data_IF_888386782929
#
_entry.id   IF_888386782929
#
_cell.length_a   1.000
_cell.length_b   1.000
_cell.length_c   1.000
_cell.angle_alpha   90.00
_cell.angle_beta   90.00
_cell.angle_gamma   90.00
#
_symmetry.space_group_name_H-M   'P 1'
#
loop_
_entity.id
_entity.type
_entity.pdbx_description
1 polymer ?
#
# COMPACT_ATOMS: atom_id res chain seq x y z
N UNK A 1 2.24 10.38 -10.09
CA UNK A 1 2.85 10.39 -8.52
C UNK A 1 2.74 8.68 -8.05
N UNK A 2 1.32 8.60 -7.78
CA UNK A 2 0.52 7.29 -7.38
C UNK A 2 1.46 5.97 -7.93
N UNK A 3 1.33 5.72 -9.55
CA UNK A 3 2.03 4.45 -9.95
C UNK A 3 3.38 4.64 -9.59
N UNK A 4 4.30 5.91 -9.24
CA UNK A 4 5.48 5.61 -9.54
C UNK A 4 5.92 5.32 -8.38
N UNK A 5 4.91 5.74 -6.89
CA UNK A 5 5.30 5.26 -5.69
C UNK A 5 5.05 4.06 -5.51
N UNK A 6 4.22 3.18 -6.40
CA UNK A 6 3.77 1.80 -6.11
C UNK A 6 4.91 1.08 -6.57
N UNK A 7 5.54 1.33 -7.97
CA UNK A 7 6.94 0.97 -8.49
C UNK A 7 7.97 0.99 -7.34
N UNK A 8 8.13 1.94 -6.66
CA UNK A 8 9.12 2.12 -5.69
C UNK A 8 8.98 1.13 -4.19
N UNK A 9 7.42 1.11 -3.89
CA UNK A 9 7.31 0.07 -2.84
C UNK A 9 7.77 -1.20 -3.17
N UNK A 10 7.17 -1.94 -4.21
CA UNK A 10 6.97 -3.17 -5.21
C UNK A 10 8.66 -2.83 -5.60
N UNK A 11 9.47 -2.19 -5.94
CA UNK A 11 10.86 -2.90 -5.76
C UNK A 11 11.19 -2.74 -4.55
N UNK A 12 10.94 -1.78 -3.29
CA UNK A 12 11.70 -2.31 -1.72
C UNK A 12 11.32 -3.73 -1.44
N UNK A 13 10.10 -4.34 -1.93
CA UNK A 13 9.73 -5.29 -1.65
C UNK A 13 10.56 -6.81 -2.26
N UNK A 14 10.93 -6.28 -3.29
CA UNK A 14 11.72 -7.02 -4.38
C UNK A 14 13.36 -7.31 -3.76
N UNK A 15 13.79 -5.76 -2.85
CA UNK A 15 15.31 -5.98 -2.43
C UNK A 15 14.91 -6.72 -0.94
N UNK A 16 14.17 -6.91 -0.29
CA UNK A 16 13.64 -7.02 1.24
C UNK A 16 13.38 -8.94 0.63
N UNK A 17 12.95 -9.39 -0.20
CA UNK A 17 12.08 -10.96 -0.58
C UNK A 17 14.13 -11.34 -0.97
N UNK A 18 15.38 -10.87 -1.36
CA UNK A 18 16.06 -11.04 -1.65
C UNK A 18 17.38 -10.79 -0.74
N UNK A 19 17.09 -10.38 0.59
CA UNK A 19 17.63 -9.96 1.26
C UNK A 19 17.90 -11.31 2.54
N UNK A 20 19.14 -11.02 2.97
CA UNK A 20 19.29 -12.30 4.19
C UNK A 20 18.41 -11.89 5.37
N UNK A 21 17.97 -12.84 6.34
CA UNK A 21 17.19 -12.23 7.65
C UNK A 21 18.05 -11.05 8.33
N UNK A 22 19.34 -11.09 8.64
CA UNK A 22 19.84 -9.92 9.67
C UNK A 22 19.52 -8.66 8.98
N UNK A 23 19.49 -8.35 7.71
CA UNK A 23 19.26 -7.65 6.63
C UNK A 23 17.74 -6.67 6.46
N UNK A 24 16.79 -7.37 6.99
CA UNK A 24 15.60 -7.34 6.59
C UNK A 24 14.93 -6.34 7.44
N UNK A 25 15.49 -6.44 8.87
CA UNK A 25 14.44 -5.58 9.54
C UNK A 25 14.67 -3.84 9.55
N UNK A 26 15.80 -3.59 9.35
CA UNK A 26 15.96 -1.97 8.92
C UNK A 26 15.54 -1.75 7.16
N UNK A 27 15.01 -2.85 6.16
CA UNK A 27 14.57 -2.98 5.41
C UNK A 27 12.98 -2.52 5.18
N UNK A 28 12.18 -4.06 6.37
CA UNK A 28 10.95 -3.23 6.84
C UNK A 28 10.58 -2.13 7.31
N UNK A 29 11.72 -1.48 8.11
CA UNK A 29 10.99 0.06 8.68
C UNK A 29 11.22 0.74 7.32
N UNK A 30 12.20 0.85 6.57
CA UNK A 30 11.98 1.58 5.39
C UNK A 30 10.73 1.37 4.37
N UNK A 31 10.17 0.22 4.48
CA UNK A 31 9.03 0.12 3.82
C UNK A 31 7.87 0.59 4.40
N UNK A 32 7.89 -0.06 5.76
CA UNK A 32 6.53 0.33 6.16
C UNK A 32 6.29 2.37 6.47
N UNK A 33 7.98 2.85 7.04
CA UNK A 33 7.57 4.11 6.60
C UNK A 33 6.86 5.07 5.20
N UNK A 34 7.52 4.17 3.94
CA UNK A 34 6.96 4.93 2.69
C UNK A 34 5.96 4.23 2.44
N UNK A 35 5.28 3.30 2.74
CA UNK A 35 3.85 2.53 2.61
C UNK A 35 2.94 3.30 3.28
N UNK A 36 3.10 3.74 4.94
CA UNK A 36 2.41 4.36 5.69
C UNK A 36 2.35 6.19 4.92
N UNK A 37 3.11 6.69 4.68
CA UNK A 37 3.14 8.00 3.80
C UNK A 37 2.35 7.87 2.38
N UNK A 38 2.19 6.60 1.67
CA UNK A 38 1.79 6.50 0.87
C UNK A 38 0.43 6.58 0.70
N UNK A 39 -0.35 5.60 1.95
CA UNK A 39 -1.50 5.44 1.78
C UNK A 39 -2.20 6.65 2.27
N UNK A 40 -1.62 7.15 3.19
CA UNK A 40 -2.31 8.73 3.70
C UNK A 40 -2.11 9.52 2.72
N UNK A 41 -1.49 9.78 1.55
CA UNK A 41 -1.58 10.70 0.01
C UNK A 41 -2.61 10.21 -0.69
N UNK A 42 -2.70 9.21 -0.47
CA UNK A 42 -4.20 8.34 -1.59
C UNK A 42 -5.38 8.77 -0.95
N UNK A 43 -5.39 8.80 0.63
CA UNK A 43 -6.99 9.31 0.89
C UNK A 43 -7.20 10.72 1.20
N UNK A 44 -6.02 11.14 1.24
CA UNK A 44 -6.03 13.17 1.18
C UNK A 44 -6.34 13.03 0.01
N UNK A 45 -5.61 12.96 -1.60
CA UNK A 45 -5.81 13.54 -2.75
C UNK A 45 -6.33 12.74 -3.81
N UNK A 46 -6.02 11.13 -3.71
CA UNK A 46 -6.81 10.15 -4.76
C UNK A 46 -8.03 10.09 -4.74
N UNK A 47 -8.38 9.63 -3.45
CA UNK A 47 -9.93 9.04 -3.04
C UNK A 47 -10.70 10.61 -3.00
N UNK A 48 -10.76 11.45 -2.43
CA UNK A 48 -11.30 12.59 -2.46
C UNK A 48 -11.39 13.26 -3.99
N UNK A 49 -10.34 13.32 -4.93
CA UNK A 49 -10.60 13.51 -6.43
C UNK A 49 -11.35 12.80 -6.95
N UNK A 50 -11.10 11.16 -6.85
CA UNK A 50 -12.27 10.36 -7.84
C UNK A 50 -13.29 10.98 -7.18
N UNK A 51 -13.98 11.04 -5.75
CA UNK A 51 -15.51 11.23 -5.55
C UNK A 51 -15.83 12.53 -5.36
N UNK A 52 -15.28 13.63 -6.61
CA UNK A 52 -15.42 14.56 -6.42
C UNK A 52 -15.85 14.68 -8.38
N UNK A 53 -14.93 13.99 -9.29
CA UNK A 53 -14.86 13.93 -10.10
C UNK A 53 -16.02 12.63 -10.95
N UNK A 54 -16.12 11.67 -10.12
CA UNK A 54 -16.64 10.16 -10.93
C UNK A 54 -17.82 9.57 -9.25
N UNK A 55 -18.26 10.79 -9.11
CA UNK A 55 -19.14 10.30 -8.21
C UNK A 55 -20.29 8.58 -8.26
N UNK A 56 -20.36 8.19 -8.95
CA UNK A 56 -20.97 6.81 -9.33
C UNK A 56 -20.02 5.85 -9.03
N UNK A 57 -18.56 6.17 -9.07
CA UNK A 57 -17.36 4.90 -8.50
C UNK A 57 -17.76 4.98 -7.14
N UNK A 58 -18.57 5.73 -5.81
CA UNK A 58 -18.13 6.11 -4.92
C UNK A 58 -17.87 4.31 -4.05
N UNK A 59 -18.51 3.50 -4.67
CA UNK A 59 -18.31 1.87 -4.12
C UNK A 59 -16.96 1.17 -4.06
N UNK A 60 -16.60 1.27 -5.65
CA UNK A 60 -15.06 1.16 -5.35
C UNK A 60 -13.98 2.01 -4.77
N UNK A 61 -14.30 3.12 -4.38
CA UNK A 61 -13.22 4.10 -3.14
C UNK A 61 -13.71 3.33 -1.92
N UNK A 62 -14.94 3.00 -1.87
CA UNK A 62 -15.04 2.42 -0.39
C UNK A 62 -14.75 1.57 -0.19
N UNK A 63 -14.06 0.47 -1.41
CA UNK A 63 -13.83 -0.79 -1.21
C UNK A 63 -12.46 -0.68 -1.31
N UNK A 64 -11.51 -0.08 -1.72
CA UNK A 64 -9.76 0.57 -1.35
C UNK A 64 -10.03 1.32 -0.42
N UNK A 65 -11.09 1.92 0.38
CA UNK A 65 -10.56 2.71 1.57
C UNK A 65 -10.44 1.73 2.87
N UNK A 66 -11.66 0.37 2.41
CA UNK A 66 -11.02 -0.73 3.34
C UNK A 66 -9.84 -1.41 3.29
N UNK A 67 -9.31 -1.86 2.16
CA UNK A 67 -8.08 -2.33 2.20
C UNK A 67 -7.34 -1.52 2.25
N UNK A 68 -7.09 -0.36 2.17
CA UNK A 68 -6.09 0.57 3.05
C UNK A 68 -5.94 0.26 4.19
N UNK A 69 -7.20 0.91 5.00
CA UNK A 69 -7.34 0.67 6.74
C UNK A 69 -6.76 -0.41 7.16
N UNK A 70 -6.87 -1.90 6.20
CA UNK A 70 -7.07 -3.57 6.81
C UNK A 70 -5.12 -3.37 6.48
N UNK A 71 -4.69 -2.74 5.48
CA UNK A 71 -2.91 -2.67 5.66
C UNK A 71 -2.23 -2.10 6.75
N UNK A 72 -3.19 -0.85 6.63
CA UNK A 72 -2.84 0.01 7.91
C UNK A 72 -2.52 -0.88 9.48
N UNK A 73 -3.55 -1.42 9.28
CA UNK A 73 -3.48 -2.71 10.65
C UNK A 73 -2.62 -3.94 10.87
N UNK A 74 -2.15 -4.07 9.47
CA UNK A 74 -0.80 -4.72 9.37
C UNK A 74 0.68 -4.28 9.67
N UNK A 75 0.08 -3.18 9.26
CA UNK A 75 1.32 -1.95 9.37
C UNK A 75 1.61 -2.18 10.89
N UNK A 76 0.62 -1.56 11.67
CA UNK A 76 0.76 -1.13 13.40
C UNK A 76 0.72 -2.98 14.08
N UNK A 77 0.50 -3.51 13.30
CA UNK A 77 0.90 -4.89 14.14
C UNK A 77 2.37 -5.86 13.48
N UNK A 78 2.99 -5.42 12.78
CA UNK A 78 4.32 -5.53 12.42
C UNK A 78 5.38 -4.76 13.51
N UNK A 79 4.97 -3.32 13.34
CA UNK A 79 5.60 -2.90 14.53
C UNK A 79 5.50 -3.19 15.90
N UNK A 80 4.50 -3.52 16.41
CA UNK A 80 4.10 -3.88 17.74
C UNK A 80 4.71 -5.31 17.68
N UNK A 81 4.82 -6.09 17.17
CA UNK A 81 5.39 -7.31 17.05
C UNK A 81 7.11 -7.07 18.10
N UNK A 82 6.83 -7.37 19.25
CA UNK A 82 8.65 -7.29 20.04
C UNK A 82 8.12 -8.89 20.47
N UNK A 83 9.05 -9.85 19.80
CA UNK A 83 9.59 -10.80 19.86
C UNK A 83 10.70 -11.56 19.18
N UNK A 84 11.32 -12.72 19.63
CA UNK A 84 12.28 -13.48 19.10
C UNK A 84 12.45 -14.47 18.02
N UNK A 85 10.87 -14.17 17.34
CA UNK A 85 10.25 -14.75 16.30
C UNK A 85 10.77 -14.02 14.94
N UNK A 86 11.78 -13.74 14.92
CA UNK A 86 11.74 -13.40 13.34
C UNK A 86 11.41 -13.67 12.10
N UNK A 87 11.18 -15.38 12.33
CA UNK A 87 10.50 -15.57 11.04
C UNK A 87 8.86 -15.51 10.92
N UNK A 88 8.17 -15.64 12.15
CA UNK A 88 7.25 -15.41 11.99
C UNK A 88 6.62 -14.12 11.80
N UNK A 89 7.48 -13.25 11.98
CA UNK A 89 7.35 -11.97 11.67
C UNK A 89 7.65 -11.38 10.60
N UNK A 90 8.47 -12.17 9.56
CA UNK A 90 8.79 -12.13 8.45
C UNK A 90 7.59 -13.24 7.34
N UNK A 91 6.88 -13.78 7.68
CA UNK A 91 5.84 -14.41 6.94
C UNK A 91 4.45 -13.38 7.53
N UNK A 92 4.12 -13.05 8.67
CA UNK A 92 3.20 -11.63 8.37
C UNK A 92 3.48 -10.34 8.01
N UNK A 93 4.69 -10.13 7.76
CA UNK A 93 5.37 -9.05 6.91
C UNK A 93 4.98 -9.44 5.05
N UNK A 94 5.00 -10.66 4.45
CA UNK A 94 5.31 -11.14 3.49
C UNK A 94 3.37 -11.26 3.15
N UNK A 95 3.25 -11.79 4.31
CA UNK A 95 1.58 -11.41 3.81
C UNK A 95 0.87 -9.87 3.63
N UNK A 96 1.23 -8.97 4.22
CA UNK A 96 1.19 -7.53 4.19
C UNK A 96 1.15 -7.19 2.49
N UNK A 97 2.45 -7.68 2.31
CA UNK A 97 3.74 -7.24 0.90
C UNK A 97 2.35 -8.14 -0.16
N UNK A 98 1.77 -9.07 -0.29
CA UNK A 98 0.27 -9.29 -0.67
C UNK A 98 -0.59 -8.72 -1.30
N UNK A 99 -1.30 -8.28 0.54
CA UNK A 99 -2.11 -7.51 0.53
C UNK A 99 -2.20 -5.65 -0.12
N UNK A 100 -1.05 -5.37 -0.04
CA UNK A 100 -0.59 -4.23 -0.91
C UNK A 100 -0.22 -4.55 -2.38
N UNK A 101 -0.05 -5.65 -2.61
CA UNK A 101 0.08 -5.71 -4.24
C UNK A 101 -1.17 -5.93 -4.54
N UNK A 102 -2.38 -6.62 -3.88
CA UNK A 102 -3.66 -6.39 -4.25
C UNK A 102 -4.52 -5.10 -4.57
N UNK A 103 -4.19 -4.25 -3.20
CA UNK A 103 -4.51 -2.63 -3.39
C UNK A 103 -3.67 -1.95 -4.70
N UNK A 104 -2.83 -2.20 -4.96
CA UNK A 104 -1.88 -1.32 -5.62
C UNK A 104 -2.62 -1.73 -7.40
N UNK A 105 -3.09 -2.78 -7.39
CA UNK A 105 -3.46 -3.68 -9.07
C UNK A 105 -4.58 -2.92 -8.95
N UNK A 106 -5.74 -3.43 -7.93
CA UNK A 106 -6.70 -2.28 -7.92
C UNK A 106 -7.00 -1.10 -8.31
N UNK A 107 -6.33 -0.25 -7.70
CA UNK A 107 -6.25 1.31 -7.59
C UNK A 107 -5.85 1.48 -9.16
N UNK A 108 -4.53 1.24 -9.53
CA UNK A 108 -3.85 1.13 -11.13
C UNK A 108 -4.95 0.91 -12.08
N UNK A 109 -5.89 -0.20 -12.09
CA UNK A 109 -6.98 -1.17 -13.19
C UNK A 109 -7.87 -0.09 -12.99
N UNK A 110 -8.58 0.21 -11.29
CA UNK A 110 -9.56 0.57 -11.63
C UNK A 110 -10.14 2.16 -11.45
N UNK A 111 -9.11 2.71 -10.13
CA UNK A 111 -9.55 4.12 -9.44
C UNK A 111 -8.34 5.12 -10.60
N UNK A 112 -7.06 4.78 -10.80
CA UNK A 112 -6.75 5.78 -11.76
C UNK A 112 -6.84 6.20 -13.14
N UNK A 113 -7.78 5.62 -13.76
CA UNK A 113 -8.52 6.00 -14.72
C UNK A 113 -9.46 6.75 -14.51
N UNK A 114 -9.75 6.71 -13.68
CA UNK A 114 -11.22 7.91 -13.23
C UNK A 114 -10.65 9.31 -13.23
N UNK A 115 -9.35 9.47 -12.79
CA UNK A 115 -8.73 10.71 -12.60
C UNK A 115 -7.89 11.40 -13.96
N UNK A 116 -7.71 10.61 -14.56
CA UNK A 116 -6.79 10.81 -16.10
C UNK A 116 -7.84 10.84 -17.27
N UNK A 117 -9.02 10.04 -17.45
CA UNK A 117 -10.46 10.81 -18.03
C UNK A 117 -10.55 11.88 -17.89
N UNK A 118 -10.95 12.26 -16.65
CA UNK A 118 -11.43 13.46 -16.29
C UNK A 118 -10.51 14.75 -16.33
N UNK A 119 -9.13 14.79 -16.81
CA UNK A 119 -8.26 15.50 -17.03
C UNK A 119 -8.24 15.76 -18.68
N UNK A 120 -9.04 15.22 -19.24
CA UNK A 120 -9.13 15.59 -20.85
C UNK A 120 -10.25 15.64 -21.30
N UNK A 121 -11.16 16.01 -20.75
CA UNK A 121 -12.42 16.57 -20.62
C UNK A 121 -12.39 18.25 -20.57
#
# INVERSE_FOLDING_TARGET
>A
MVKHNHMQILALFQVYLGSPPDSRQALQGQILRQLTSHLDTEKTLLFREIRRLAPQSLMLVKEAEVENEEIKAMILQVQQTEGDDDQARDEFFEDMMQAVGVLFMTEERDLLPLVDRSLQT
#
